data_IF_207754833649
#
_entry.id   IF_207754833649
#
_cell.length_a   1.000
_cell.length_b   1.000
_cell.length_c   1.000
_cell.angle_alpha   90.00
_cell.angle_beta   90.00
_cell.angle_gamma   90.00
#
_symmetry.space_group_name_H-M   'P 1'
#
loop_
_entity.id
_entity.type
_entity.pdbx_description
1 polymer ?
#
# COMPACT_ATOMS: atom_id res chain seq x y z
N UNK A 1 -17.13 36.87 61.37
CA UNK A 1 -16.21 36.39 59.95
C UNK A 1 -16.77 35.89 59.26
N UNK A 2 -17.85 36.59 57.93
CA UNK A 2 -17.68 36.85 56.86
C UNK A 2 -17.21 35.73 55.43
N UNK A 3 -18.43 34.63 55.06
CA UNK A 3 -18.92 35.42 53.23
C UNK A 3 -18.25 34.87 52.60
N UNK A 4 -19.17 33.93 50.97
CA UNK A 4 -19.12 33.80 50.15
C UNK A 4 -17.91 32.89 49.56
N UNK A 5 -18.13 31.93 48.24
CA UNK A 5 -18.81 31.94 47.16
C UNK A 5 -18.57 30.94 46.48
N UNK A 6 -19.09 30.48 45.51
CA UNK A 6 -18.34 29.68 43.90
C UNK A 6 -17.69 28.50 43.65
N UNK A 7 -18.20 27.37 43.14
CA UNK A 7 -18.38 27.55 41.97
C UNK A 7 -16.77 27.16 40.83
N UNK A 8 -16.83 26.21 40.71
CA UNK A 8 -16.13 26.28 39.10
C UNK A 8 -15.70 24.12 39.11
N UNK A 9 -15.88 23.48 37.92
CA UNK A 9 -15.57 21.96 37.83
C UNK A 9 -14.38 22.97 36.74
N UNK A 10 -13.48 22.05 37.14
CA UNK A 10 -11.62 22.10 36.32
C UNK A 10 -11.23 20.62 36.12
N UNK A 11 -11.78 20.30 34.88
CA UNK A 11 -11.00 19.02 33.66
C UNK A 11 -9.72 19.43 34.59
N UNK A 12 -8.98 17.81 35.26
CA UNK A 12 -8.50 17.16 34.65
C UNK A 12 -8.04 16.34 35.64
N UNK A 13 -8.14 14.64 35.09
CA UNK A 13 -7.76 13.66 35.80
C UNK A 13 -6.57 13.10 34.60
N UNK A 14 -5.36 13.33 35.62
CA UNK A 14 -4.30 12.49 34.84
C UNK A 14 -3.87 11.61 34.74
N UNK A 15 -4.22 10.59 33.74
CA UNK A 15 -3.58 9.16 34.01
C UNK A 15 -2.64 9.21 33.71
N UNK A 16 -2.06 8.81 34.81
CA UNK A 16 -0.30 8.70 34.90
C UNK A 16 -0.38 7.46 34.84
N UNK A 17 0.15 6.17 33.93
CA UNK A 17 0.20 4.97 34.12
C UNK A 17 1.12 4.54 35.99
N UNK A 18 0.89 4.26 37.00
CA UNK A 18 1.35 4.08 38.38
C UNK A 18 2.90 3.63 38.46
N UNK A 19 3.25 3.80 37.05
CA UNK A 19 4.77 2.91 37.37
C UNK A 19 5.73 4.33 36.73
N UNK A 20 5.60 5.19 36.77
CA UNK A 20 6.80 6.46 36.76
C UNK A 20 7.98 6.17 35.36
N UNK A 21 7.19 5.43 34.82
CA UNK A 21 8.76 5.33 33.30
C UNK A 21 8.52 5.61 32.01
N UNK A 22 9.17 7.13 31.41
CA UNK A 22 9.14 7.37 30.56
C UNK A 22 8.95 5.85 29.55
N UNK A 23 8.31 6.61 28.31
CA UNK A 23 7.92 5.37 27.39
C UNK A 23 9.63 4.75 26.95
N UNK A 24 10.00 3.45 27.41
CA UNK A 24 11.38 3.20 26.61
C UNK A 24 11.38 2.90 25.43
N UNK A 25 12.16 2.70 24.83
CA UNK A 25 12.58 2.66 23.16
C UNK A 25 11.90 1.33 22.55
N UNK A 26 11.54 0.56 23.31
CA UNK A 26 10.94 -0.62 22.37
C UNK A 26 9.54 -1.07 22.71
N UNK A 27 8.28 -0.13 22.86
CA UNK A 27 7.10 -0.50 22.90
C UNK A 27 6.41 -0.31 21.74
N UNK A 28 6.32 -2.14 21.55
CA UNK A 28 5.79 -2.79 20.68
C UNK A 28 4.45 -3.00 20.63
N UNK A 29 3.59 -2.14 19.76
CA UNK A 29 1.86 -2.64 20.19
C UNK A 29 1.21 -3.51 20.33
N UNK A 30 1.02 -4.28 21.01
CA UNK A 30 0.32 -5.44 21.30
C UNK A 30 -0.58 -5.78 19.78
N UNK A 31 -0.50 -6.91 19.12
CA UNK A 31 -1.48 -7.51 18.53
C UNK A 31 -3.07 -7.18 18.68
N UNK A 32 -3.77 -7.35 20.04
CA UNK A 32 -5.12 -7.24 20.03
C UNK A 32 -5.42 -5.81 19.99
N UNK A 33 -4.39 -4.84 19.87
CA UNK A 33 -4.25 -2.84 19.81
C UNK A 33 -4.40 -2.86 18.25
N UNK A 34 -3.02 -3.33 17.98
CA UNK A 34 -3.51 -3.55 16.06
C UNK A 34 -4.43 -3.69 15.45
N UNK A 35 -4.75 -4.86 15.81
CA UNK A 35 -6.04 -5.23 15.18
C UNK A 35 -7.30 -4.30 15.25
N UNK A 36 -7.52 -3.85 16.64
CA UNK A 36 -8.30 -2.48 16.86
C UNK A 36 -8.24 -1.44 16.06
N UNK A 37 -7.19 -1.06 15.43
CA UNK A 37 -6.58 -0.02 14.54
C UNK A 37 -6.89 -0.04 13.41
N UNK A 38 -6.27 -1.36 13.11
CA UNK A 38 -6.84 -2.37 11.62
C UNK A 38 -8.34 -1.74 11.44
N UNK A 39 -9.11 -2.28 12.61
CA UNK A 39 -10.64 -1.92 11.89
C UNK A 39 -10.99 -0.57 12.28
N UNK A 40 -10.60 0.44 13.26
CA UNK A 40 -11.38 1.82 12.97
C UNK A 40 -11.09 2.32 11.77
N UNK A 41 -9.91 2.07 11.50
CA UNK A 41 -9.52 2.85 9.36
C UNK A 41 -10.26 1.54 8.58
N UNK A 42 -10.38 0.76 8.89
CA UNK A 42 -11.84 0.17 7.67
C UNK A 42 -12.96 0.54 7.77
N UNK A 43 -13.53 1.03 9.21
CA UNK A 43 -14.66 1.74 9.14
C UNK A 43 -14.64 3.66 8.88
N UNK A 44 -13.24 3.95 8.98
CA UNK A 44 -13.43 5.14 8.38
C UNK A 44 -13.23 4.84 7.07
N UNK A 45 -12.46 4.36 6.02
CA UNK A 45 -11.92 4.51 4.88
C UNK A 45 -13.43 4.35 4.46
N UNK A 46 -14.35 3.07 4.47
CA UNK A 46 -15.63 3.05 4.28
C UNK A 46 -16.86 4.08 4.37
N UNK A 47 -16.55 4.73 5.47
CA UNK A 47 -17.43 6.04 4.98
C UNK A 47 -17.02 7.38 3.92
N UNK A 48 -15.80 7.18 3.66
CA UNK A 48 -15.41 8.40 2.74
C UNK A 48 -16.36 8.37 1.44
N UNK A 49 -16.69 9.67 1.02
CA UNK A 49 -17.69 10.02 -0.01
C UNK A 49 -16.91 9.23 -1.38
N UNK A 50 -17.81 9.24 -2.33
CA UNK A 50 -17.45 8.52 -3.29
C UNK A 50 -16.68 9.31 -4.26
N UNK A 51 -16.71 10.45 -4.27
CA UNK A 51 -15.12 11.65 -4.65
C UNK A 51 -14.32 11.29 -3.95
N UNK A 52 -14.03 11.17 -2.74
CA UNK A 52 -12.87 10.87 -2.01
C UNK A 52 -12.09 9.79 -2.21
N UNK A 53 -12.82 8.72 -1.97
CA UNK A 53 -12.54 7.42 -2.39
C UNK A 53 -12.10 7.23 -3.76
N UNK A 54 -12.75 7.91 -5.14
CA UNK A 54 -12.50 7.65 -5.93
C UNK A 54 -11.06 8.19 -6.53
N UNK A 55 -10.62 9.27 -6.31
CA UNK A 55 -9.52 10.45 -6.55
C UNK A 55 -8.08 9.22 -5.90
N UNK A 56 -8.82 9.10 -4.43
CA UNK A 56 -7.51 8.86 -3.66
C UNK A 56 -6.95 7.69 -4.40
N UNK A 57 -7.93 6.30 -4.93
CA UNK A 57 -8.17 5.44 -5.71
C UNK A 57 -7.27 5.56 -7.23
N UNK A 58 -7.35 6.38 -7.63
CA UNK A 58 -6.83 6.70 -8.92
C UNK A 58 -5.51 7.03 -8.50
N UNK A 59 -5.25 8.21 -7.30
CA UNK A 59 -3.61 8.43 -7.19
C UNK A 59 -2.93 7.47 -6.47
N UNK A 60 -3.49 5.96 -5.74
CA UNK A 60 -2.88 4.93 -5.56
C UNK A 60 -2.58 4.50 -6.57
N UNK A 61 -3.49 4.05 -7.83
CA UNK A 61 -3.11 3.26 -9.35
C UNK A 61 -1.60 3.85 -9.89
N UNK A 62 -1.44 5.58 -9.62
CA UNK A 62 -0.45 6.11 -10.65
C UNK A 62 0.48 6.22 -9.60
N UNK A 63 0.64 5.54 -8.06
CA UNK A 63 1.86 5.53 -7.45
C UNK A 63 2.13 4.33 -7.44
N UNK A 64 1.87 3.37 -7.91
CA UNK A 64 2.03 1.49 -8.00
C UNK A 64 2.28 1.70 -9.65
N UNK A 65 1.95 2.24 -10.42
CA UNK A 65 2.48 2.40 -12.01
C UNK A 65 4.40 2.99 -11.59
N UNK A 66 4.21 4.37 -10.86
CA UNK A 66 5.60 4.96 -10.79
C UNK A 66 6.74 3.96 -10.19
N UNK A 67 6.04 3.21 -9.24
CA UNK A 67 6.74 2.12 -8.91
C UNK A 67 7.36 0.89 -9.72
N UNK A 68 6.31 1.12 -10.50
CA UNK A 68 6.51 -0.45 -12.00
C UNK A 68 7.62 0.28 -12.55
N UNK A 69 7.05 1.74 -13.26
CA UNK A 69 7.97 1.90 -14.19
C UNK A 69 9.72 1.80 -13.27
N UNK A 70 10.03 2.45 -12.63
CA UNK A 70 11.15 2.58 -11.73
C UNK A 70 11.78 0.89 -11.57
N UNK A 71 10.91 0.14 -11.20
CA UNK A 71 11.52 -1.02 -11.32
C UNK A 71 11.87 -1.43 -12.62
N UNK A 72 11.00 -1.43 -13.70
CA UNK A 72 11.81 -1.55 -15.00
C UNK A 72 12.78 -0.75 -15.80
N UNK A 73 12.63 0.31 -15.80
CA UNK A 73 14.41 0.80 -15.30
C UNK A 73 15.49 0.38 -14.95
N UNK A 74 15.56 0.09 -13.68
CA UNK A 74 16.48 -0.72 -12.92
C UNK A 74 16.47 -1.74 -12.91
N UNK A 75 15.78 -2.64 -13.76
CA UNK A 75 16.25 -4.24 -14.24
C UNK A 75 17.12 -4.15 -15.54
N UNK A 76 16.87 -2.95 -16.35
CA UNK A 76 16.78 -3.11 -17.76
C UNK A 76 18.28 -2.73 -17.77
N UNK A 77 19.07 -3.56 -18.84
CA UNK A 77 20.31 -3.77 -18.83
C UNK A 77 21.36 -4.31 -17.56
N UNK A 78 20.46 -4.76 -16.68
CA UNK A 78 21.43 -5.22 -15.21
C UNK A 78 22.29 -6.03 -15.61
N UNK A 79 23.37 -6.36 -15.01
CA UNK A 79 24.44 -7.26 -15.54
C UNK A 79 24.91 -7.88 -14.01
N UNK A 80 24.30 -8.08 -12.93
CA UNK A 80 24.07 -8.14 -11.62
C UNK A 80 23.93 -10.03 -11.75
N UNK A 81 23.05 -10.53 -12.96
CA UNK A 81 22.54 -11.66 -12.50
C UNK A 81 21.36 -11.78 -11.95
N UNK A 82 20.81 -13.16 -12.00
CA UNK A 82 19.26 -13.09 -11.76
C UNK A 82 18.38 -12.89 -10.06
N UNK A 83 19.29 -13.25 -9.36
CA UNK A 83 19.34 -12.86 -8.15
C UNK A 83 19.15 -11.44 -7.82
N UNK A 84 19.81 -10.36 -7.77
CA UNK A 84 20.84 -9.18 -7.39
C UNK A 84 19.46 -8.63 -7.87
N UNK A 85 19.69 -8.52 -9.46
CA UNK A 85 18.62 -7.48 -10.21
C UNK A 85 17.09 -7.76 -9.78
N UNK A 86 16.55 -8.93 -9.39
CA UNK A 86 15.12 -9.00 -8.75
C UNK A 86 15.43 -7.99 -7.42
N UNK A 87 16.06 -8.40 -6.71
CA UNK A 87 16.48 -7.89 -5.52
C UNK A 87 16.05 -5.85 -5.45
N UNK A 88 17.33 -5.73 -6.25
CA UNK A 88 17.29 -4.16 -6.83
C UNK A 88 15.76 -3.83 -7.66
N UNK A 89 15.26 -4.44 -8.30
CA UNK A 89 14.31 -4.35 -8.92
C UNK A 89 13.24 -4.10 -7.51
N UNK A 90 12.97 -4.80 -6.99
CA UNK A 90 11.79 -4.90 -5.82
C UNK A 90 12.02 -3.74 -4.65
N UNK A 91 13.41 -3.27 -4.54
CA UNK A 91 13.73 -2.08 -4.04
C UNK A 91 13.30 -0.99 -4.51
N UNK A 92 13.32 -0.79 -5.57
CA UNK A 92 13.14 -0.07 -6.62
C UNK A 92 11.21 0.29 -6.59
N UNK A 93 10.91 -0.76 -6.92
CA UNK A 93 9.24 -1.23 -7.01
C UNK A 93 8.48 -0.42 -5.75
N UNK A 94 9.48 -0.91 -4.62
CA UNK A 94 9.01 -0.62 -3.03
C UNK A 94 8.28 1.47 -2.51
N UNK A 95 9.22 1.99 -3.97
CA UNK A 95 8.46 3.42 -4.02
C UNK A 95 7.18 3.68 -4.29
N UNK A 96 6.14 2.38 -4.81
CA UNK A 96 4.99 2.83 -4.76
C UNK A 96 3.96 2.97 -3.84
N UNK A 97 4.43 1.55 -3.40
CA UNK A 97 3.81 1.60 -1.74
C UNK A 97 4.21 2.54 -0.70
N UNK A 98 5.43 2.84 -0.96
CA UNK A 98 5.65 4.29 0.33
C UNK A 98 4.83 5.46 -0.46
N UNK A 99 4.38 5.32 -1.52
CA UNK A 99 3.53 7.04 -1.97
C UNK A 99 2.15 6.84 -1.45
N UNK A 100 2.21 6.03 -1.87
CA UNK A 100 0.55 5.18 -1.82
C UNK A 100 0.18 5.26 0.43
N UNK A 101 1.12 4.84 0.98
CA UNK A 101 1.35 4.90 2.63
C UNK A 101 1.53 6.10 3.18
N UNK A 102 2.14 6.93 2.57
CA UNK A 102 2.72 8.37 2.97
C UNK A 102 1.75 9.71 2.38
N UNK A 103 1.71 9.42 1.45
CA UNK A 103 0.40 10.59 0.61
C UNK A 103 -1.05 9.97 0.89
N UNK A 104 -1.25 8.48 1.69
CA UNK A 104 -2.58 8.59 1.86
C UNK A 104 -3.51 8.38 1.14
N UNK A 105 -2.85 7.50 -0.05
CA UNK A 105 -4.42 7.13 -1.17
C UNK A 105 -4.75 5.60 -0.50
N UNK A 106 -5.63 5.17 -1.38
CA UNK A 106 -6.74 4.16 -1.22
C UNK A 106 -6.11 2.92 -2.46
N UNK A 107 -5.89 2.14 -2.09
CA UNK A 107 -5.03 1.22 -2.41
C UNK A 107 -5.72 -0.44 -2.34
N UNK A 108 -6.47 -0.84 -3.19
CA UNK A 108 -7.22 -2.14 -3.12
C UNK A 108 -6.23 -3.47 -2.47
N UNK A 109 -5.40 -3.32 -2.68
CA UNK A 109 -4.48 -4.83 -2.00
C UNK A 109 -4.38 -4.49 -0.67
N UNK A 110 -4.14 -3.57 -0.25
CA UNK A 110 -4.29 -2.39 1.16
C UNK A 110 -5.49 -2.42 2.15
N UNK A 111 -6.50 -2.31 0.89
CA UNK A 111 -7.63 -2.24 1.50
C UNK A 111 -8.83 -3.54 1.51
N UNK A 112 -8.06 -4.95 1.71
CA UNK A 112 -8.45 -6.30 1.53
C UNK A 112 -8.53 -6.08 3.47
N UNK A 113 -7.74 -5.49 4.20
CA UNK A 113 -7.69 -5.71 5.73
C UNK A 113 -8.91 -4.91 6.46
N UNK A 114 -9.89 -4.12 5.22
CA UNK A 114 -11.21 -4.01 5.62
C UNK A 114 -12.35 -5.02 5.80
N UNK A 115 -11.38 -5.97 5.78
CA UNK A 115 -12.52 -7.49 5.65
C UNK A 115 -12.29 -7.82 7.53
N UNK A 116 -11.48 -7.21 8.31
CA UNK A 116 -11.31 -7.30 9.52
C UNK A 116 -12.67 -6.43 10.23
N UNK A 117 -13.11 -5.36 9.86
CA UNK A 117 -14.21 -4.41 10.18
C UNK A 117 -15.48 -4.96 10.20
N UNK A 118 -15.26 -5.97 8.43
CA UNK A 118 -16.60 -6.95 8.27
C UNK A 118 -16.85 -8.02 9.14
N UNK A 119 -15.58 -8.94 9.56
CA UNK A 119 -15.52 -10.02 10.21
C UNK A 119 -16.29 -9.43 11.53
N UNK A 120 -15.63 -8.48 12.23
CA UNK A 120 -16.02 -7.74 13.43
C UNK A 120 -17.40 -6.79 13.74
N UNK A 121 -18.13 -7.49 12.55
CA UNK A 121 -19.72 -6.96 12.15
C UNK A 121 -19.93 -5.17 12.35
N UNK A 122 -18.75 -4.48 12.46
CA UNK A 122 -18.68 -3.15 12.29
C UNK A 122 -18.70 -2.31 11.20
N UNK A 123 -18.99 -3.19 10.15
CA UNK A 123 -19.40 -2.48 8.82
C UNK A 123 -20.65 -3.73 8.14
N UNK A 124 -21.19 -3.36 7.13
CA UNK A 124 -22.15 -4.71 6.22
C UNK A 124 -21.21 -5.13 5.23
N UNK A 125 -21.49 -5.84 4.70
CA UNK A 125 -20.87 -6.66 2.91
C UNK A 125 -21.29 -5.61 2.32
N UNK A 126 -22.37 -4.77 2.15
CA UNK A 126 -22.72 -4.11 0.81
C UNK A 126 -21.30 -2.73 1.16
N UNK A 127 -21.12 -2.15 1.93
CA UNK A 127 -20.28 -1.20 2.84
C UNK A 127 -18.64 -1.48 2.18
N UNK A 128 -18.35 -2.99 2.27
CA UNK A 128 -16.60 -3.59 2.39
C UNK A 128 -17.07 -3.65 0.49
N UNK A 129 -17.74 -3.98 -0.25
CA UNK A 129 -17.93 -4.39 -1.52
C UNK A 129 -18.15 -2.46 -2.74
N UNK A 130 -19.12 -2.02 -2.01
CA UNK A 130 -18.36 -0.33 -2.63
C UNK A 130 -17.15 -0.24 -2.43
N UNK A 131 -16.83 -0.07 -1.09
CA UNK A 131 -15.34 0.52 -1.15
C UNK A 131 -14.31 -0.06 -2.04
N UNK A 132 -14.42 -1.62 -2.22
CA UNK A 132 -13.78 -2.65 -2.96
C UNK A 132 -13.78 -2.12 -4.03
N UNK A 133 -14.83 -2.32 -4.54
CA UNK A 133 -15.34 -1.79 -6.08
C UNK A 133 -15.29 -0.20 -6.64
N UNK A 134 -15.32 0.69 -6.18
CA UNK A 134 -14.76 1.89 -6.65
C UNK A 134 -12.89 2.49 -6.16
N UNK A 135 -12.39 1.43 -5.35
CA UNK A 135 -10.72 1.83 -5.71
C UNK A 135 -10.70 1.17 -6.34
N UNK A 136 -11.03 -0.32 -6.65
CA UNK A 136 -10.24 -0.31 -8.00
C UNK A 136 -10.52 -0.39 -9.23
N UNK A 137 -11.38 0.18 -9.31
CA UNK A 137 -11.91 1.38 -10.60
C UNK A 137 -10.80 2.25 -10.52
N UNK A 138 -10.74 3.23 -9.43
CA UNK A 138 -9.66 3.84 -9.28
C UNK A 138 -8.26 3.66 -9.94
N UNK A 139 -7.71 2.60 -8.95
CA UNK A 139 -6.34 2.18 -9.36
C UNK A 139 -6.66 1.62 -10.86
N UNK A 140 -7.30 1.57 -11.32
CA UNK A 140 -6.72 1.34 -12.98
C UNK A 140 -6.81 2.20 -13.09
N UNK A 141 -7.92 3.61 -13.42
CA UNK A 141 -7.79 4.54 -14.01
C UNK A 141 -6.38 5.09 -14.24
N UNK A 142 -5.98 5.50 -12.55
CA UNK A 142 -4.72 5.81 -12.32
C UNK A 142 -3.67 4.98 -12.82
N UNK A 143 -4.09 3.39 -12.65
CA UNK A 143 -2.41 2.88 -13.56
C UNK A 143 -2.41 3.16 -15.30
N UNK A 144 -3.57 2.92 -15.53
CA UNK A 144 -3.97 3.43 -17.42
C UNK A 144 -3.79 4.56 -17.66
N UNK A 145 -4.24 5.28 -17.42
CA UNK A 145 -3.38 7.09 -16.86
C UNK A 145 -1.85 7.45 -17.04
N UNK A 146 -1.52 6.60 -16.17
CA UNK A 146 0.23 6.50 -16.18
C UNK A 146 0.70 6.44 -16.77
N UNK A 147 0.18 5.12 -17.62
CA UNK A 147 0.60 3.90 -18.58
C UNK A 147 1.00 5.20 -20.06
N UNK A 148 -0.60 5.88 -20.23
CA UNK A 148 -0.46 6.62 -21.28
C UNK A 148 0.65 7.79 -21.09
N UNK A 149 1.03 8.23 -20.18
CA UNK A 149 1.44 9.71 -19.42
C UNK A 149 2.91 9.18 -19.89
N UNK A 150 3.65 7.58 -19.79
CA UNK A 150 4.84 7.10 -19.77
C UNK A 150 5.05 6.75 -21.06
N UNK A 151 3.59 6.35 -21.73
CA UNK A 151 4.25 6.31 -23.21
C UNK A 151 4.46 7.87 -24.57
N UNK A 152 3.43 8.84 -23.81
CA UNK A 152 3.76 10.09 -24.15
C UNK A 152 4.73 10.70 -23.85
N UNK A 153 5.34 10.59 -22.61
CA UNK A 153 6.99 11.15 -22.08
C UNK A 153 7.93 10.33 -23.24
N UNK A 154 7.95 9.37 -23.51
CA UNK A 154 9.21 9.25 -24.34
C UNK A 154 9.91 8.32 -23.35
N UNK A 155 9.79 8.03 -21.69
CA UNK A 155 10.11 7.28 -21.30
C UNK A 155 10.89 5.86 -21.61
N UNK A 156 9.62 5.06 -22.42
CA UNK A 156 10.53 3.80 -22.60
C UNK A 156 11.04 3.74 -23.91
N UNK A 157 11.55 4.80 -24.54
CA UNK A 157 12.42 4.81 -25.84
C UNK A 157 14.19 4.99 -24.91
N UNK A 158 14.08 5.43 -23.56
CA UNK A 158 15.58 5.52 -22.84
C UNK A 158 16.26 4.10 -23.13
N UNK A 159 17.19 3.75 -23.06
CA UNK A 159 18.39 2.99 -23.36
C UNK A 159 18.30 2.70 -24.97
N UNK A 160 17.87 3.79 -25.74
CA UNK A 160 17.94 3.32 -27.14
C UNK A 160 16.50 2.54 -27.38
N UNK A 161 15.58 2.09 -26.24
CA UNK A 161 14.47 1.42 -26.24
C UNK A 161 14.43 0.42 -25.24
N UNK A 162 14.96 0.12 -25.04
CA UNK A 162 15.65 -1.45 -24.41
C UNK A 162 14.10 -0.89 -22.97
N UNK A 163 14.22 -0.05 -22.60
CA UNK A 163 13.34 -0.40 -21.29
C UNK A 163 11.91 -0.65 -21.87
N UNK A 164 11.87 -0.03 -23.06
CA UNK A 164 10.10 -0.45 -23.73
C UNK A 164 10.25 -2.15 -23.90
N UNK A 165 11.77 -2.22 -24.52
CA UNK A 165 11.41 -3.91 -24.49
C UNK A 165 11.66 -4.78 -23.48
N UNK A 166 12.39 -4.01 -22.48
CA UNK A 166 11.88 -4.84 -20.98
C UNK A 166 10.72 -4.69 -20.46
N UNK A 167 10.03 -3.62 -20.55
CA UNK A 167 8.55 -3.85 -20.39
C UNK A 167 7.78 -4.34 -21.30
N UNK A 168 7.90 -4.85 -22.29
CA UNK A 168 6.67 -5.64 -23.08
C UNK A 168 7.36 -7.20 -23.01
N UNK A 169 8.54 -7.51 -22.61
CA UNK A 169 9.13 -8.84 -21.87
C UNK A 169 8.15 -9.06 -20.77
N UNK A 170 8.44 -8.18 -19.64
CA UNK A 170 7.21 -8.20 -18.45
C UNK A 170 5.59 -8.73 -18.62
N UNK A 171 5.70 -7.95 -19.03
CA UNK A 171 4.01 -8.22 -20.10
C UNK A 171 3.36 -9.15 -20.68
N UNK A 172 4.90 -9.85 -21.27
CA UNK A 172 4.43 -11.19 -22.19
C UNK A 172 4.54 -12.24 -21.33
N UNK A 173 5.63 -12.45 -20.35
CA UNK A 173 6.07 -13.28 -18.84
C UNK A 173 5.08 -13.50 -18.21
N UNK A 174 4.08 -12.29 -17.77
CA UNK A 174 3.19 -12.39 -17.13
C UNK A 174 1.43 -12.73 -17.73
N UNK A 175 1.50 -12.72 -19.33
CA UNK A 175 0.47 -13.03 -19.67
C UNK A 175 0.31 -14.46 -20.19
N UNK A 176 1.55 -15.19 -20.09
CA UNK A 176 2.23 -16.84 -20.23
C UNK A 176 1.84 -17.51 -19.09
N UNK A 177 1.45 -16.92 -18.07
CA UNK A 177 1.00 -17.46 -16.74
C UNK A 177 0.35 -18.39 -16.79
N UNK A 178 0.06 -19.81 -16.32
CA UNK A 178 -0.77 -20.85 -15.76
C UNK A 178 -1.86 -19.77 -15.11
N UNK A 179 -3.13 -20.25 -15.18
CA UNK A 179 -4.21 -19.57 -14.25
C UNK A 179 -4.39 -19.22 -12.94
N UNK A 180 -4.07 -21.28 -12.45
CA UNK A 180 -3.69 -21.80 -10.93
C UNK A 180 -2.82 -20.98 -10.69
N UNK A 181 -1.17 -21.08 -11.81
CA UNK A 181 -0.07 -19.94 -11.11
C UNK A 181 -0.30 -18.86 -10.50
N UNK A 182 -0.50 -18.28 -11.29
CA UNK A 182 -1.31 -16.74 -11.37
C UNK A 182 -2.02 -15.81 -10.38
N UNK A 183 -3.05 -17.08 -9.58
CA UNK A 183 -4.08 -17.05 -8.87
C UNK A 183 -3.07 -17.03 -7.25
N UNK A 184 -2.58 -18.23 -7.11
CA UNK A 184 -1.40 -18.48 -6.49
C UNK A 184 -0.51 -17.66 -5.84
N UNK A 185 0.23 -16.66 -6.93
CA UNK A 185 1.03 -15.79 -6.94
C UNK A 185 0.51 -14.52 -6.28
N UNK A 186 -0.89 -13.88 -6.99
CA UNK A 186 -1.22 -13.32 -6.42
C UNK A 186 -1.74 -13.20 -4.74
N UNK A 187 -2.55 -14.50 -4.42
CA UNK A 187 -2.70 -14.75 -3.05
C UNK A 187 -1.20 -14.36 -2.08
N UNK A 188 -0.51 -14.71 -2.24
CA UNK A 188 1.12 -14.49 -1.57
C UNK A 188 1.70 -13.33 -1.89
N UNK A 189 1.32 -12.79 -3.05
CA UNK A 189 1.38 -11.06 -3.06
C UNK A 189 0.65 -10.64 -2.08
N UNK A 190 -0.65 -10.36 -1.99
CA UNK A 190 -1.37 -10.05 -1.08
C UNK A 190 -1.11 -10.20 0.38
N UNK A 191 -0.94 -11.38 0.47
CA UNK A 191 -0.03 -11.84 1.89
C UNK A 191 0.72 -10.77 2.56
N UNK A 192 1.78 -10.70 1.45
CA UNK A 192 3.37 -9.37 1.89
C UNK A 192 2.70 -8.12 1.89
N UNK A 193 1.62 -7.69 0.86
CA UNK A 193 1.30 -6.41 0.96
C UNK A 193 0.39 -6.00 1.95
N UNK A 194 -0.48 -6.56 2.30
CA UNK A 194 -1.21 -6.67 3.72
C UNK A 194 -0.24 -6.57 5.00
N UNK A 195 0.57 -7.66 5.33
CA UNK A 195 1.21 -7.45 5.90
C UNK A 195 2.49 -6.42 6.11
N UNK A 196 2.85 -5.60 4.90
CA UNK A 196 3.67 -4.26 5.07
C UNK A 196 2.60 -2.75 5.67
N UNK A 197 1.43 -2.82 5.08
CA UNK A 197 0.11 -2.23 5.66
C UNK A 197 0.02 -2.43 6.97
N UNK A 198 -0.22 -3.25 7.35
CA UNK A 198 0.01 -3.78 8.92
C UNK A 198 0.90 -3.09 9.95
N UNK A 199 2.34 -3.71 9.26
CA UNK A 199 3.28 -3.13 10.08
C UNK A 199 3.50 -1.51 10.27
N UNK A 200 3.11 -1.06 9.01
CA UNK A 200 3.12 0.65 9.14
C UNK A 200 1.93 1.13 10.27
N UNK A 201 1.61 0.36 10.24
CA UNK A 201 0.28 0.70 11.82
C UNK A 201 0.59 0.63 13.45
N UNK A 202 2.03 0.00 13.13
CA UNK A 202 2.96 -0.30 14.04
C UNK A 202 4.45 1.18 14.78
N UNK A 203 4.71 1.68 12.99
CA UNK A 203 5.73 2.24 13.03
C UNK A 203 5.35 3.80 13.21
N UNK A 204 5.54 4.60 14.09
CA UNK A 204 5.34 5.96 14.91
C UNK A 204 5.80 7.21 14.16
N UNK A 205 6.90 6.66 12.92
CA UNK A 205 7.16 7.72 12.61
C UNK A 205 7.49 7.24 10.54
N UNK A 206 7.62 8.32 9.88
CA UNK A 206 7.67 8.06 8.29
C UNK A 206 8.41 7.25 8.36
N UNK A 207 9.93 7.43 8.67
CA UNK A 207 10.78 6.36 8.27
C UNK A 207 11.04 5.07 8.62
N UNK A 208 10.04 4.81 9.55
CA UNK A 208 9.76 3.56 10.02
C UNK A 208 8.15 2.46 9.31
N UNK A 209 7.86 3.37 8.65
CA UNK A 209 6.77 3.22 7.62
C UNK A 209 7.42 2.40 6.38
N UNK A 210 8.39 3.68 5.83
CA UNK A 210 9.64 3.35 4.87
C UNK A 210 10.51 2.01 5.27
N UNK A 211 10.65 1.52 6.40
CA UNK A 211 11.47 0.34 6.55
C UNK A 211 10.41 -1.34 6.52
N UNK A 212 9.15 -0.74 7.22
CA UNK A 212 8.09 -1.44 7.06
C UNK A 212 7.54 -1.63 5.39
N UNK A 213 7.63 -1.09 4.58
CA UNK A 213 7.41 -1.32 3.28
C UNK A 213 8.28 -1.65 2.71
N UNK A 214 9.64 -1.62 2.75
CA UNK A 214 10.73 -2.36 2.06
C UNK A 214 10.91 -3.30 1.81
N UNK A 215 10.82 -4.10 2.84
CA UNK A 215 11.05 -5.77 3.05
C UNK A 215 10.20 -6.50 1.99
N UNK A 216 9.16 -6.15 2.30
CA UNK A 216 7.50 -7.21 2.51
C UNK A 216 7.35 -6.84 0.91
N UNK A 217 7.85 -5.55 0.25
CA UNK A 217 7.50 -5.37 -1.29
C UNK A 217 8.72 -5.78 -1.96
N UNK A 218 9.74 -5.72 -1.63
CA UNK A 218 11.29 -6.34 -1.78
C UNK A 218 10.75 -7.68 -2.70
N UNK A 219 10.29 -8.55 -1.23
CA UNK A 219 10.53 -9.79 -1.31
C UNK A 219 9.37 -10.55 -2.64
N UNK A 220 8.43 -9.66 -2.29
CA UNK A 220 7.37 -10.49 -3.16
C UNK A 220 7.47 -10.13 -4.74
N UNK A 221 8.12 -8.91 -4.99
CA UNK A 221 8.51 -8.93 -6.26
C UNK A 221 10.13 -9.71 -6.91
N UNK A 222 10.47 -9.72 -5.89
CA UNK A 222 12.06 -10.90 -5.98
C UNK A 222 11.74 -12.51 -6.55
N UNK A 223 10.29 -12.44 -5.61
CA UNK A 223 9.84 -14.03 -5.67
C UNK A 223 8.40 -13.74 -6.80
N UNK A 224 8.55 -12.97 -7.58
CA UNK A 224 7.47 -13.22 -8.82
C UNK A 224 6.31 -13.59 -8.42
N UNK A 225 6.13 -12.97 -7.25
CA UNK A 225 4.51 -13.01 -7.07
C UNK A 225 3.71 -11.54 -7.84
N UNK A 226 2.73 -11.97 -7.88
CA UNK A 226 1.46 -11.04 -9.10
C UNK A 226 0.80 -10.00 -8.29
N UNK A 227 0.88 -8.72 -8.25
CA UNK A 227 0.44 -7.87 -7.81
C UNK A 227 -0.68 -7.11 -8.69
N UNK A 228 -2.02 -7.03 -8.44
CA UNK A 228 -3.63 -6.89 -9.93
C UNK A 228 -3.02 -5.23 -10.08
N UNK A 229 -2.86 -4.74 -8.89
CA UNK A 229 -2.86 -3.14 -9.29
C UNK A 229 -1.32 -2.87 -9.65
N UNK A 230 -0.33 -3.52 -10.15
CA UNK A 230 0.68 -3.14 -10.68
C UNK A 230 0.80 -3.83 -12.45
N UNK A 231 0.00 -5.01 -12.41
CA UNK A 231 -0.16 -5.46 -13.71
C UNK A 231 -1.71 -4.62 -14.45
N UNK A 232 -2.22 -4.23 -14.05
CA UNK A 232 -3.27 -2.61 -14.35
C UNK A 232 -2.49 -1.78 -15.55
N UNK A 233 -0.92 -1.51 -15.24
CA UNK A 233 -0.03 -0.55 -16.03
C UNK A 233 1.32 -1.58 -16.84
N UNK A 234 1.51 -2.49 -16.10
CA UNK A 234 2.70 -3.15 -16.70
C UNK A 234 2.11 -4.52 -17.85
N UNK A 235 0.43 -4.61 -18.15
CA UNK A 235 0.48 -4.87 -18.97
C UNK A 235 0.06 -4.51 -20.20
N UNK A 236 -0.40 -3.22 -20.10
CA UNK A 236 -0.90 -1.94 -21.48
C UNK A 236 0.59 -0.95 -21.50
N UNK A 237 1.18 -0.98 -21.22
CA UNK A 237 2.36 -0.01 -21.00
C UNK A 237 3.29 -0.63 -22.04
#
# INVERSE_FOLDING_TARGET
>A
MNISTGGTTDDSIPVTDRRGHEPEALDVIPPARMARLVEDVGVRKVGLSLLSTLTLGVLAGAFIAFGSMFFTVTITGSEFGYGPTRLLGGMAFSLGLVLVIIGGAELFTGNSLIVMAWANRSITIRALLRNWTIVYAGNLIGALATAGLVHLSGTLLLGGGEVGQTASAIALEKLSLDPIQAFVRGVLCNILVCLAVWMCFAARSVSGKILAIIFPVTAFVALGFEHSIANMYLLPV
#
